data_IF_082585724084
#
_entry.id   IF_082585724084
#
_cell.length_a   1.000
_cell.length_b   1.000
_cell.length_c   1.000
_cell.angle_alpha   90.00
_cell.angle_beta   90.00
_cell.angle_gamma   90.00
#
_symmetry.space_group_name_H-M   'P 1'
#
loop_
_entity.id
_entity.type
_entity.pdbx_description
1 polymer ?
#
# COMPACT_ATOMS: atom_id res chain seq x y z
N UNK A 1 -57.30 5.34 -52.80
CA UNK A 1 -57.38 6.69 -52.57
C UNK A 1 -56.04 6.60 -51.04
N UNK A 2 -54.94 7.32 -51.39
CA UNK A 2 -53.79 7.40 -50.48
C UNK A 2 -53.84 8.86 -49.41
N UNK A 3 -54.41 8.27 -47.90
CA UNK A 3 -54.38 8.87 -47.47
C UNK A 3 -53.00 9.52 -46.77
N UNK A 4 -52.33 10.56 -45.93
CA UNK A 4 -51.14 10.21 -46.05
C UNK A 4 -50.94 10.39 -44.42
N UNK A 5 -49.83 9.38 -44.37
CA UNK A 5 -49.16 9.47 -42.52
C UNK A 5 -49.48 10.42 -41.22
N UNK A 6 -49.50 11.57 -41.88
CA UNK A 6 -50.05 12.67 -40.97
C UNK A 6 -51.21 12.98 -40.63
N UNK A 7 -52.44 12.51 -41.63
CA UNK A 7 -53.19 12.85 -41.39
C UNK A 7 -53.98 11.09 -40.68
N UNK A 8 -53.60 10.53 -40.79
CA UNK A 8 -53.48 9.46 -40.06
C UNK A 8 -53.66 9.44 -38.52
N UNK A 9 -52.41 10.15 -38.29
CA UNK A 9 -52.35 10.00 -37.10
C UNK A 9 -52.68 11.37 -36.17
N UNK A 10 -53.03 11.98 -36.69
CA UNK A 10 -54.03 13.40 -36.41
C UNK A 10 -55.65 12.70 -36.02
N UNK A 11 -56.08 11.73 -36.92
CA UNK A 11 -57.57 10.94 -36.40
C UNK A 11 -57.29 10.48 -34.95
N UNK A 12 -56.24 9.15 -35.40
CA UNK A 12 -55.57 8.27 -34.51
C UNK A 12 -55.61 8.63 -32.92
N UNK A 13 -54.58 10.03 -32.87
CA UNK A 13 -54.93 11.14 -31.95
C UNK A 13 -56.39 11.55 -31.13
N UNK A 14 -57.27 11.85 -32.04
CA UNK A 14 -58.71 12.31 -31.97
C UNK A 14 -59.74 11.24 -31.36
N UNK A 15 -59.28 10.08 -32.21
CA UNK A 15 -60.23 9.09 -31.68
C UNK A 15 -59.65 8.41 -30.28
N UNK A 16 -58.69 8.43 -30.32
CA UNK A 16 -57.87 7.92 -28.87
C UNK A 16 -58.59 8.46 -27.44
N UNK A 17 -58.78 9.88 -28.01
CA UNK A 17 -59.26 11.30 -26.66
C UNK A 17 -61.17 10.69 -26.38
N UNK A 18 -61.76 10.15 -27.08
CA UNK A 18 -62.46 9.71 -27.71
C UNK A 18 -63.48 8.51 -27.15
N UNK A 19 -62.47 7.34 -26.93
CA UNK A 19 -62.83 5.58 -26.79
C UNK A 19 -62.68 5.47 -25.13
N UNK A 20 -62.15 5.88 -24.81
CA UNK A 20 -61.95 5.69 -23.07
C UNK A 20 -62.68 6.59 -22.34
N UNK A 21 -63.62 6.67 -21.90
CA UNK A 21 -64.31 7.22 -20.56
C UNK A 21 -63.19 7.56 -19.85
N UNK A 22 -63.07 8.40 -19.05
CA UNK A 22 -62.36 8.34 -17.50
C UNK A 22 -62.49 7.70 -16.22
N UNK A 23 -63.05 6.32 -16.15
CA UNK A 23 -63.38 5.95 -15.34
C UNK A 23 -62.69 5.87 -14.30
N UNK A 24 -61.83 6.12 -14.07
CA UNK A 24 -60.64 5.98 -13.27
C UNK A 24 -60.85 6.30 -11.81
N UNK A 25 -61.42 7.68 -11.74
CA UNK A 25 -62.04 8.58 -10.17
C UNK A 25 -63.25 7.75 -9.81
N UNK A 26 -64.29 7.12 -10.47
CA UNK A 26 -65.49 6.12 -10.37
C UNK A 26 -64.87 5.24 -9.29
N UNK A 27 -64.30 4.41 -10.14
CA UNK A 27 -63.67 2.94 -9.29
C UNK A 27 -62.91 3.51 -8.17
N UNK A 28 -62.53 4.33 -8.00
CA UNK A 28 -61.48 4.57 -6.95
C UNK A 28 -62.31 5.27 -5.41
N UNK A 29 -63.61 6.05 -5.95
CA UNK A 29 -64.48 6.44 -4.51
C UNK A 29 -65.07 5.45 -4.18
N UNK A 30 -64.95 3.86 -4.76
CA UNK A 30 -66.35 3.05 -4.01
C UNK A 30 -65.62 1.93 -3.65
N UNK A 31 -64.25 1.98 -3.19
CA UNK A 31 -63.69 0.55 -2.71
C UNK A 31 -62.56 1.08 -1.48
N UNK A 32 -62.69 0.87 -0.01
CA UNK A 32 -62.17 0.88 1.14
C UNK A 32 -61.21 0.31 1.30
N UNK A 33 -60.36 0.83 0.58
CA UNK A 33 -59.23 -0.17 1.22
C UNK A 33 -57.63 0.58 1.90
N UNK A 34 -57.87 0.21 2.79
CA UNK A 34 -56.73 0.48 4.22
C UNK A 34 -55.69 -0.23 3.70
N UNK A 35 -54.22 0.75 2.42
CA UNK A 35 -53.16 -0.42 2.28
C UNK A 35 -52.05 0.67 2.29
N UNK A 36 -51.02 1.25 3.40
CA UNK A 36 -49.76 1.17 2.71
C UNK A 36 -49.25 2.89 2.93
N UNK A 37 -48.49 3.06 4.29
CA UNK A 37 -47.70 4.51 3.81
C UNK A 37 -46.59 4.18 2.79
N UNK A 38 -46.71 4.87 1.67
CA UNK A 38 -45.61 5.31 0.70
C UNK A 38 -44.35 6.15 1.37
N UNK A 39 -43.10 6.57 1.02
CA UNK A 39 -42.03 7.08 1.69
C UNK A 39 -42.27 8.55 0.93
N UNK A 40 -41.78 9.18 1.75
CA UNK A 40 -42.06 10.99 1.04
C UNK A 40 -40.66 11.28 0.47
N UNK A 41 -40.92 12.05 -0.91
CA UNK A 41 -40.03 12.13 -1.86
C UNK A 41 -39.51 13.02 -0.95
N UNK A 42 -37.96 13.40 -0.90
CA UNK A 42 -37.18 14.72 -0.11
C UNK A 42 -37.10 15.70 -1.83
N UNK A 43 -37.60 16.83 -1.15
CA UNK A 43 -37.57 17.90 -1.69
C UNK A 43 -36.30 18.37 -2.05
N UNK A 44 -35.11 18.36 -2.95
CA UNK A 44 -33.84 19.46 -3.23
C UNK A 44 -33.86 20.93 -2.79
N UNK A 45 -34.01 21.76 -1.68
CA UNK A 45 -33.90 23.10 -1.35
C UNK A 45 -33.00 23.27 -2.30
N UNK A 46 -33.61 24.46 -3.35
CA UNK A 46 -32.90 25.22 -4.05
C UNK A 46 -32.15 26.89 -3.72
N UNK A 47 -32.49 26.82 -2.32
CA UNK A 47 -31.72 27.61 -2.15
C UNK A 47 -30.15 27.75 -1.42
N UNK A 48 -29.98 26.69 -1.44
CA UNK A 48 -28.73 26.50 -0.89
C UNK A 48 -27.93 25.02 -2.60
N UNK A 49 -28.62 25.42 -3.45
CA UNK A 49 -28.08 25.26 -4.53
C UNK A 49 -27.15 26.19 -5.41
N UNK A 50 -27.61 27.16 -5.36
CA UNK A 50 -26.49 28.43 -5.47
C UNK A 50 -25.25 28.66 -4.60
N UNK A 51 -25.26 28.50 -3.38
CA UNK A 51 -24.40 28.73 -2.22
C UNK A 51 -23.47 27.01 -2.55
N UNK A 52 -23.94 26.38 -2.74
CA UNK A 52 -23.08 25.04 -3.37
C UNK A 52 -22.48 25.16 -4.57
N UNK A 53 -22.84 25.99 -5.75
CA UNK A 53 -22.38 25.98 -7.12
C UNK A 53 -21.60 27.31 -6.89
N UNK A 54 -21.62 28.25 -6.21
CA UNK A 54 -20.63 29.18 -5.87
C UNK A 54 -19.01 28.84 -4.74
N UNK A 55 -19.84 27.82 -4.35
CA UNK A 55 -18.65 27.33 -3.25
C UNK A 55 -17.58 26.32 -4.44
N UNK A 56 -18.08 25.61 -5.25
CA UNK A 56 -17.69 24.44 -6.17
C UNK A 56 -16.87 25.17 -6.68
N UNK A 57 -17.40 26.26 -7.57
CA UNK A 57 -16.74 28.09 -8.63
C UNK A 57 -15.58 28.07 -8.13
N UNK A 58 -15.65 28.56 -6.44
CA UNK A 58 -14.57 29.04 -5.91
C UNK A 58 -13.21 28.02 -5.65
N UNK A 59 -14.13 26.62 -5.42
CA UNK A 59 -12.41 25.96 -5.53
C UNK A 59 -12.15 25.33 -6.56
N UNK A 60 -12.93 25.64 -7.72
CA UNK A 60 -12.56 25.24 -8.78
C UNK A 60 -11.56 26.67 -9.67
N UNK A 61 -11.75 27.80 -9.23
CA UNK A 61 -10.97 29.01 -9.39
C UNK A 61 -9.64 28.93 -8.32
N UNK A 62 -9.77 28.43 -7.02
CA UNK A 62 -8.44 28.13 -6.22
C UNK A 62 -7.71 26.81 -6.74
N UNK A 63 -8.32 26.04 -6.91
CA UNK A 63 -7.45 25.23 -7.99
C UNK A 63 -7.53 25.30 -9.06
N UNK A 64 -8.08 25.81 -9.77
CA UNK A 64 -7.41 26.35 -11.21
C UNK A 64 -6.07 27.47 -11.11
N UNK A 65 -5.91 28.43 -10.34
CA UNK A 65 -5.13 29.60 -9.93
C UNK A 65 -4.00 28.62 -9.11
N UNK A 66 -3.92 27.55 -7.83
CA UNK A 66 -3.54 27.01 -7.55
C UNK A 66 -2.44 25.88 -9.21
N UNK A 67 -3.60 25.22 -9.64
CA UNK A 67 -2.42 24.36 -10.84
C UNK A 67 -2.00 25.52 -11.71
N UNK A 68 -3.00 26.31 -12.37
CA UNK A 68 -2.54 27.29 -13.10
C UNK A 68 -1.45 28.17 -12.79
N UNK A 69 -1.22 28.59 -11.54
CA UNK A 69 0.01 29.06 -11.85
C UNK A 69 0.91 28.75 -11.79
N UNK A 70 1.36 26.84 -11.51
CA UNK A 70 2.06 26.12 -11.51
C UNK A 70 2.21 25.70 -12.90
N UNK A 71 1.54 25.80 -13.73
CA UNK A 71 1.11 25.31 -15.32
C UNK A 71 1.90 26.45 -16.04
N UNK A 72 2.15 27.84 -15.65
CA UNK A 72 3.12 29.01 -16.00
C UNK A 72 4.15 29.51 -15.78
N UNK A 73 5.22 27.86 -15.73
CA UNK A 73 6.63 28.05 -15.69
C UNK A 73 6.83 27.82 -16.91
N UNK A 74 8.39 28.57 -16.79
CA UNK A 74 8.77 29.52 -17.93
C UNK A 74 8.90 28.63 -19.12
N UNK A 75 8.69 28.65 -20.35
CA UNK A 75 9.15 27.76 -21.15
C UNK A 75 10.50 27.23 -21.77
N UNK A 76 11.56 28.33 -20.72
CA UNK A 76 13.19 28.21 -20.41
C UNK A 76 13.22 27.15 -19.46
N UNK A 77 13.04 27.05 -18.48
CA UNK A 77 13.13 26.25 -16.92
C UNK A 77 13.07 24.85 -17.10
N UNK A 78 13.59 24.08 -18.59
CA UNK A 78 14.14 22.85 -18.61
C UNK A 78 13.70 21.35 -17.39
N UNK A 79 13.10 20.83 -17.17
CA UNK A 79 13.49 19.91 -16.16
C UNK A 79 14.93 18.75 -15.93
N UNK A 80 14.90 19.25 -14.50
CA UNK A 80 15.89 17.79 -14.53
C UNK A 80 16.01 16.72 -14.15
N UNK A 81 16.93 15.99 -14.76
CA UNK A 81 17.36 14.44 -14.66
C UNK A 81 18.14 13.77 -13.38
N UNK A 82 17.93 13.13 -12.74
CA UNK A 82 18.65 12.90 -11.52
C UNK A 82 19.17 11.08 -12.05
N UNK A 83 20.10 10.81 -11.97
CA UNK A 83 20.27 9.12 -11.70
C UNK A 83 21.26 9.19 -10.53
N UNK A 84 20.70 7.98 -10.09
CA UNK A 84 21.06 7.65 -8.90
C UNK A 84 21.35 5.89 -9.06
N UNK A 85 22.74 5.63 -8.48
CA UNK A 85 23.72 4.48 -8.77
C UNK A 85 23.80 4.10 -7.29
N UNK A 86 23.28 3.12 -6.93
CA UNK A 86 23.52 2.21 -5.85
C UNK A 86 23.83 0.68 -5.98
N UNK A 87 23.90 0.23 -7.10
CA UNK A 87 22.91 -0.82 -7.70
C UNK A 87 22.02 -1.34 -7.04
N UNK A 88 20.68 -0.72 -6.64
CA UNK A 88 20.22 -0.54 -8.31
C UNK A 88 20.31 0.96 -9.05
N UNK A 89 20.00 0.94 -10.10
CA UNK A 89 19.91 2.28 -11.03
C UNK A 89 18.71 3.13 -10.96
N UNK A 90 18.51 4.20 -10.76
CA UNK A 90 17.23 4.57 -10.63
C UNK A 90 16.99 6.11 -11.58
N UNK A 91 16.33 6.57 -12.10
CA UNK A 91 15.96 8.06 -13.14
C UNK A 91 14.66 8.73 -12.14
N UNK A 92 15.36 10.15 -11.93
CA UNK A 92 14.19 10.85 -11.27
C UNK A 92 14.12 12.15 -12.54
N UNK A 93 12.81 12.26 -12.88
CA UNK A 93 12.50 13.56 -13.35
C UNK A 93 11.70 14.66 -12.70
N UNK A 94 12.68 15.74 -12.88
CA UNK A 94 12.17 16.78 -11.60
C UNK A 94 11.94 18.17 -12.14
N UNK A 95 10.70 19.06 -11.65
CA UNK A 95 10.10 19.80 -12.64
C UNK A 95 11.07 21.22 -12.13
N UNK A 96 10.97 22.45 -12.50
CA UNK A 96 11.52 23.72 -12.09
C UNK A 96 11.59 24.36 -10.44
N UNK A 97 10.69 23.74 -10.05
CA UNK A 97 10.23 24.04 -8.50
C UNK A 97 11.04 22.26 -7.77
N UNK A 98 12.08 21.96 -8.31
CA UNK A 98 13.06 20.46 -7.80
C UNK A 98 11.58 19.73 -7.11
N UNK A 99 10.73 19.43 -7.67
CA UNK A 99 9.61 18.68 -7.07
C UNK A 99 9.94 17.70 -8.54
N UNK A 100 9.90 16.01 -8.01
CA UNK A 100 9.20 14.89 -8.77
C UNK A 100 8.10 14.59 -9.50
N UNK A 101 8.49 14.57 -10.67
CA UNK A 101 7.16 14.75 -11.61
C UNK A 101 7.56 12.77 -12.34
N UNK A 102 8.17 12.65 -12.56
CA UNK A 102 8.25 11.38 -13.14
C UNK A 102 9.76 10.44 -12.35
N UNK A 103 10.16 8.98 -12.30
CA UNK A 103 10.27 8.18 -11.59
C UNK A 103 10.83 7.24 -13.11
N UNK A 104 11.76 6.14 -12.80
CA UNK A 104 12.11 5.07 -13.67
C UNK A 104 13.09 3.89 -13.58
N UNK A 105 12.91 2.91 -13.41
CA UNK A 105 13.95 1.81 -13.15
C UNK A 105 14.79 1.89 -14.25
N UNK A 106 16.11 2.05 -14.13
CA UNK A 106 17.18 1.87 -15.40
C UNK A 106 17.87 0.27 -15.46
N UNK A 107 17.64 -0.52 -14.83
CA UNK A 107 17.75 -2.14 -14.69
C UNK A 107 16.53 -2.90 -13.63
N UNK A 108 16.42 -4.64 -13.77
CA UNK A 108 15.49 -5.06 -12.62
C UNK A 108 15.72 -4.94 -11.41
N UNK A 109 16.71 -4.56 -10.63
CA UNK A 109 17.16 -4.76 -9.03
C UNK A 109 16.33 -2.90 -8.97
N UNK A 110 16.05 -2.15 -9.92
CA UNK A 110 15.42 -0.93 -9.27
C UNK A 110 14.16 -0.86 -9.76
N UNK A 111 13.49 -1.82 -10.66
CA UNK A 111 12.50 -2.14 -10.97
C UNK A 111 11.75 -2.89 -9.48
N UNK A 112 12.48 -3.88 -8.78
CA UNK A 112 12.27 -4.40 -8.10
C UNK A 112 12.08 -3.55 -6.47
N UNK A 113 13.58 -2.82 -6.44
CA UNK A 113 13.19 -1.98 -5.07
C UNK A 113 11.96 -0.53 -5.14
N UNK A 114 11.46 -0.54 -6.30
CA UNK A 114 10.40 0.37 -6.72
C UNK A 114 8.99 0.24 -6.58
N UNK A 115 8.75 -1.13 -6.92
CA UNK A 115 7.66 -2.15 -6.97
C UNK A 115 6.42 -1.68 -5.61
N UNK A 116 6.77 -0.92 -4.41
CA UNK A 116 6.19 -1.03 -3.97
C UNK A 116 5.84 0.70 -3.24
N UNK A 117 7.21 1.17 -3.60
CA UNK A 117 7.50 2.69 -2.75
C UNK A 117 7.56 3.99 -4.32
N UNK A 118 7.58 3.56 -5.35
CA UNK A 118 8.25 4.36 -6.55
C UNK A 118 6.87 5.36 -6.74
N UNK A 119 5.62 4.76 -6.26
CA UNK A 119 4.56 5.87 -6.67
C UNK A 119 4.81 7.00 -5.67
N UNK A 120 5.19 6.39 -4.47
CA UNK A 120 5.74 7.74 -3.32
C UNK A 120 6.49 8.97 -3.65
N UNK A 121 7.36 8.54 -4.52
CA UNK A 121 8.14 9.57 -5.06
C UNK A 121 8.08 10.54 -5.29
N UNK A 122 6.38 11.03 -5.99
CA UNK A 122 6.07 11.75 -6.98
C UNK A 122 5.78 12.83 -6.30
N UNK A 123 6.14 13.77 -6.36
CA UNK A 123 5.59 14.99 -5.82
C UNK A 123 6.80 15.67 -4.36
N UNK A 124 7.10 14.34 -3.92
CA UNK A 124 8.61 15.13 -3.30
C UNK A 124 8.93 15.63 -3.79
N UNK A 125 10.23 16.49 -3.30
CA UNK A 125 11.22 17.56 -3.13
C UNK A 125 12.40 16.18 -3.59
N UNK A 126 13.70 16.55 -4.72
CA UNK A 126 14.35 15.47 -4.84
C UNK A 126 14.79 15.52 -4.22
N UNK A 127 15.49 15.89 -2.90
CA UNK A 127 16.57 15.61 -2.03
C UNK A 127 16.23 14.42 -1.14
N UNK A 128 14.60 14.38 -0.78
CA UNK A 128 13.77 13.94 0.02
C UNK A 128 13.13 12.53 -1.11
N UNK A 129 13.18 12.83 -1.96
CA UNK A 129 13.29 11.09 -2.68
C UNK A 129 14.84 10.23 -3.21
N UNK A 130 15.88 11.19 -3.37
CA UNK A 130 17.15 10.52 -2.90
C UNK A 130 17.30 9.80 -1.52
N UNK A 131 16.68 10.12 -0.70
CA UNK A 131 17.05 10.22 0.50
C UNK A 131 15.95 9.00 1.10
N UNK A 132 14.93 8.63 0.71
CA UNK A 132 14.11 7.72 0.40
C UNK A 132 14.61 6.25 -0.55
N UNK A 133 15.20 6.69 -1.48
CA UNK A 133 15.66 5.47 -2.63
C UNK A 133 17.23 4.49 -1.68
N UNK A 134 17.53 5.85 -0.77
CA UNK A 134 18.70 5.36 -0.30
C UNK A 134 18.14 4.37 1.17
N UNK A 135 17.38 5.04 1.44
CA UNK A 135 16.33 3.91 3.20
C UNK A 135 15.88 3.03 2.25
N UNK A 136 15.32 2.87 1.22
CA UNK A 136 14.69 1.60 0.70
C UNK A 136 15.43 0.32 -0.08
N UNK A 137 17.19 1.13 -0.54
CA UNK A 137 17.95 0.53 -0.73
C UNK A 137 18.88 -0.28 0.51
N UNK A 138 18.78 0.28 1.84
CA UNK A 138 19.44 0.26 2.75
C UNK A 138 17.87 -1.41 3.52
N UNK A 139 16.68 -0.89 3.61
CA UNK A 139 16.04 -1.88 3.56
C UNK A 139 15.91 -3.19 3.43
N UNK A 140 15.75 -3.14 1.90
CA UNK A 140 16.06 -4.23 0.58
C UNK A 140 17.52 -4.77 0.71
N UNK A 141 18.19 -4.25 1.59
CA UNK A 141 19.65 -4.85 1.84
C UNK A 141 20.89 -4.89 0.68
N UNK A 142 20.41 -3.36 -0.33
CA UNK A 142 21.20 -3.48 -1.29
C UNK A 142 22.68 -2.72 -0.95
N UNK A 143 21.97 -1.93 -0.32
CA UNK A 143 23.16 -0.84 0.71
C UNK A 143 23.51 -1.61 1.91
N UNK A 144 24.46 -2.16 2.39
CA UNK A 144 24.83 -2.21 4.32
C UNK A 144 25.59 -1.02 4.70
N UNK A 145 24.23 -0.78 5.67
CA UNK A 145 25.24 0.46 6.57
C UNK A 145 26.49 0.18 7.08
N UNK A 146 27.06 -0.63 7.44
CA UNK A 146 28.50 -0.91 7.59
C UNK A 146 29.33 -1.13 6.39
N UNK A 147 29.13 -1.37 5.48
CA UNK A 147 30.04 -1.40 4.56
C UNK A 147 30.24 -0.03 3.97
N UNK A 148 31.90 0.40 4.64
CA UNK A 148 32.28 2.07 3.68
C UNK A 148 32.20 1.58 2.79
N UNK A 149 32.81 0.63 2.13
CA UNK A 149 33.16 0.67 0.56
C UNK A 149 32.55 0.69 -0.43
N UNK A 150 31.07 0.87 0.28
CA UNK A 150 29.69 1.15 -0.57
C UNK A 150 29.51 2.59 -1.58
N UNK A 151 29.36 2.73 -2.68
CA UNK A 151 29.26 3.82 -3.26
C UNK A 151 27.86 3.95 -4.18
N UNK A 152 27.46 5.48 -3.02
CA UNK A 152 26.27 6.14 -4.02
C UNK A 152 26.45 6.83 -4.98
N UNK A 153 26.28 7.22 -6.41
CA UNK A 153 26.12 7.68 -7.36
C UNK A 153 25.37 8.52 -7.49
N UNK A 154 25.30 9.51 -7.50
CA UNK A 154 24.31 11.04 -7.86
C UNK A 154 24.86 11.38 -8.77
N UNK A 155 24.16 11.47 -10.40
CA UNK A 155 24.43 12.62 -11.42
C UNK A 155 22.99 13.45 -11.41
N UNK A 156 23.29 14.62 -11.97
CA UNK A 156 22.41 15.85 -11.72
C UNK A 156 22.67 16.17 -13.25
N UNK A 157 21.35 16.77 -14.05
CA UNK A 157 21.70 16.75 -15.49
C UNK A 157 20.37 17.85 -15.54
N UNK A 158 20.95 19.35 -16.25
CA UNK A 158 20.23 20.39 -16.56
C UNK A 158 20.58 20.91 -16.92
N UNK A 159 20.09 21.48 -18.48
CA UNK A 159 20.64 22.37 -19.69
C UNK A 159 21.06 23.82 -18.69
N UNK A 160 20.42 24.22 -17.52
CA UNK A 160 21.45 25.32 -16.52
C UNK A 160 21.79 25.09 -16.14
N UNK A 161 23.19 25.55 -16.49
CA UNK A 161 24.79 25.12 -15.17
C UNK A 161 24.24 25.34 -14.02
N UNK A 162 23.89 26.59 -14.00
CA UNK A 162 24.06 26.71 -12.51
C UNK A 162 22.87 26.37 -11.50
N UNK A 163 21.89 26.06 -12.21
CA UNK A 163 20.88 25.08 -11.69
C UNK A 163 21.18 23.51 -11.45
N UNK A 164 22.31 23.01 -12.55
CA UNK A 164 22.83 21.57 -12.01
C UNK A 164 23.26 21.64 -11.08
N UNK A 165 24.37 22.88 -10.81
CA UNK A 165 25.12 22.92 -9.63
C UNK A 165 24.94 23.11 -8.44
N UNK A 166 23.86 24.00 -8.32
CA UNK A 166 22.87 23.98 -7.06
C UNK A 166 22.25 22.96 -6.53
N UNK A 167 21.33 22.10 -7.16
CA UNK A 167 20.62 21.08 -7.04
C UNK A 167 21.97 20.13 -6.78
N UNK A 168 22.86 19.47 -7.60
CA UNK A 168 23.62 18.84 -6.99
C UNK A 168 24.30 19.29 -5.58
N UNK A 169 24.85 19.77 -5.19
CA UNK A 169 25.20 20.88 -4.21
C UNK A 169 24.12 20.43 -3.04
N UNK A 170 22.66 20.67 -3.21
CA UNK A 170 21.74 20.60 -2.52
C UNK A 170 21.63 19.02 -2.45
N UNK A 171 21.67 18.01 -3.38
CA UNK A 171 21.32 16.45 -3.17
C UNK A 171 22.93 16.05 -2.26
N UNK A 172 22.96 16.48 -2.51
CA UNK A 172 24.87 15.93 -2.01
C UNK A 172 24.84 16.44 -0.13
N UNK A 173 24.34 17.56 -0.16
CA UNK A 173 24.52 17.81 1.48
C UNK A 173 23.22 17.40 2.01
N UNK A 174 21.72 16.87 1.61
CA UNK A 174 20.82 16.52 2.04
C UNK A 174 20.78 14.83 2.15
N UNK A 175 21.54 14.15 1.30
CA UNK A 175 21.99 13.05 0.99
C UNK A 175 22.85 12.46 2.16
N UNK A 176 24.10 13.30 2.03
CA UNK A 176 25.02 13.39 3.32
C UNK A 176 24.61 13.15 4.81
N UNK A 177 23.76 13.92 4.87
CA UNK A 177 23.36 14.16 6.42
C UNK A 177 22.31 13.23 6.69
N UNK A 178 21.69 12.63 6.03
CA UNK A 178 20.27 11.69 5.88
C UNK A 178 21.53 10.69 6.18
N UNK A 179 22.62 10.23 5.36
CA UNK A 179 23.49 9.19 5.43
C UNK A 179 24.91 8.90 7.61
N UNK A 180 24.51 10.32 7.44
CA UNK A 180 25.22 10.45 8.68
C UNK A 180 24.04 10.32 9.52
N UNK A 181 22.84 10.96 9.41
CA UNK A 181 21.71 10.56 10.99
C UNK A 181 21.71 9.29 10.99
N UNK A 182 21.60 8.33 9.68
CA UNK A 182 21.66 6.96 9.64
C UNK A 182 22.38 5.74 10.12
N UNK A 183 23.62 6.80 10.48
CA UNK A 183 25.12 5.70 10.07
C UNK A 183 25.46 4.63 9.94
N UNK A 184 25.34 5.17 8.05
CA UNK A 184 25.59 4.58 6.73
C UNK A 184 26.79 4.77 6.73
N UNK A 185 27.77 3.68 6.95
CA UNK A 185 29.13 4.17 6.20
C UNK A 185 29.45 4.07 4.82
N UNK A 186 28.84 3.93 3.81
CA UNK A 186 28.92 3.92 2.39
C UNK A 186 29.39 5.68 2.24
N UNK A 187 30.44 5.78 0.96
CA UNK A 187 30.54 6.91 0.21
C UNK A 187 28.99 7.27 -0.43
N UNK A 188 29.10 8.95 -0.60
CA UNK A 188 28.30 9.77 -1.66
C UNK A 188 29.00 9.88 -2.68
N UNK A 189 29.07 9.73 -3.64
CA UNK A 189 29.60 10.39 -4.42
C UNK A 189 28.89 11.40 -5.59
N UNK A 190 28.43 11.73 -5.33
CA UNK A 190 27.60 13.63 -5.96
C UNK A 190 28.89 13.37 -7.24
N UNK A 191 28.44 13.29 -8.47
CA UNK A 191 29.39 13.68 -9.10
C UNK A 191 30.07 14.93 -10.06
N UNK A 192 30.43 15.64 -8.73
CA UNK A 192 31.06 16.76 -8.83
C UNK A 192 31.72 17.03 -10.13
N UNK A 193 31.61 17.52 -11.07
CA UNK A 193 32.35 17.76 -12.01
C UNK A 193 33.78 18.36 -12.00
N UNK A 194 35.00 17.43 -11.74
CA UNK A 194 36.38 18.05 -12.11
C UNK A 194 36.72 19.15 -12.67
N UNK A 195 37.39 19.84 -12.53
CA UNK A 195 37.41 21.25 -13.23
C UNK A 195 37.94 20.63 -15.53
N UNK A 196 38.53 19.67 -15.13
CA UNK A 196 38.92 19.01 -16.75
C UNK A 196 37.75 18.62 -16.97
N UNK A 197 36.86 18.27 -16.41
CA UNK A 197 35.44 17.61 -17.28
C UNK A 197 34.32 18.89 -17.34
N UNK A 198 34.50 19.71 -16.55
CA UNK A 198 33.73 21.33 -16.82
C UNK A 198 34.68 21.85 -18.24
N UNK A 199 35.59 22.47 -17.97
CA UNK A 199 36.43 22.41 -19.20
C UNK A 199 35.62 21.93 -20.64
N UNK A 200 35.91 20.50 -20.68
CA UNK A 200 35.43 19.92 -21.58
C UNK A 200 33.98 19.75 -21.82
N UNK A 201 33.22 20.27 -20.95
CA UNK A 201 31.81 20.29 -21.02
C UNK A 201 31.44 21.55 -21.57
N UNK A 202 32.85 22.75 -21.30
CA UNK A 202 32.01 23.93 -21.84
C UNK A 202 32.46 24.20 -23.44
N UNK A 203 33.83 23.48 -23.74
CA UNK A 203 34.23 23.25 -25.00
C UNK A 203 33.40 22.34 -26.27
N UNK A 204 32.58 21.73 -25.58
CA UNK A 204 31.42 20.69 -26.23
C UNK A 204 29.71 21.68 -25.93
N UNK A 205 29.91 22.69 -25.26
CA UNK A 205 28.02 23.21 -24.94
C UNK A 205 27.48 23.14 -24.42
N UNK A 206 27.65 21.61 -23.27
CA UNK A 206 26.86 21.17 -22.62
C UNK A 206 27.08 21.21 -21.20
N UNK A 207 26.44 20.67 -20.50
CA UNK A 207 26.31 20.38 -18.81
C UNK A 207 27.29 19.59 -18.64
N UNK A 208 28.30 19.95 -17.58
CA UNK A 208 28.73 18.70 -17.07
C UNK A 208 28.49 17.56 -16.43
N UNK A 209 27.01 17.27 -16.17
CA UNK A 209 26.61 16.32 -15.78
C UNK A 209 26.53 15.59 -16.82
N UNK A 210 25.19 16.56 -17.86
CA UNK A 210 25.44 15.47 -19.20
C UNK A 210 26.66 15.28 -20.12
N UNK A 211 27.76 15.66 -19.64
CA UNK A 211 29.30 14.96 -20.26
C UNK A 211 29.49 13.51 -19.66
N UNK A 212 29.44 13.74 -18.02
CA UNK A 212 29.53 13.02 -16.86
C UNK A 212 28.71 11.10 -17.68
N UNK A 213 27.20 11.71 -17.81
CA UNK A 213 26.38 10.56 -18.46
C UNK A 213 26.63 10.29 -20.03
N UNK A 214 27.43 11.42 -21.18
CA UNK A 214 27.99 10.75 -22.22
C UNK A 214 29.37 9.86 -22.08
N UNK A 215 30.16 10.23 -20.64
CA UNK A 215 31.32 9.16 -20.20
C UNK A 215 31.22 7.74 -20.05
N UNK A 216 29.99 7.89 -19.32
CA UNK A 216 29.55 6.35 -18.93
C UNK A 216 28.68 5.84 -20.10
N UNK A 217 28.08 6.43 -20.83
CA UNK A 217 27.43 5.29 -22.20
C UNK A 217 28.88 5.69 -23.07
N UNK A 218 29.73 6.29 -23.22
CA UNK A 218 30.88 5.41 -23.91
C UNK A 218 31.59 4.46 -23.74
N UNK A 219 31.68 4.16 -22.03
CA UNK A 219 32.06 3.16 -21.55
C UNK A 219 31.19 1.97 -21.76
N UNK A 220 30.24 2.31 -21.73
CA UNK A 220 28.98 0.84 -21.99
C UNK A 220 29.18 0.29 -23.55
N UNK A 221 29.21 1.84 -24.55
CA UNK A 221 28.92 1.61 -25.64
C UNK A 221 30.14 2.01 -26.67
N UNK A 222 31.39 1.46 -26.73
CA UNK A 222 32.46 1.98 -26.98
C UNK A 222 32.31 2.50 -28.78
N UNK A 223 31.50 2.48 -29.19
CA UNK A 223 31.09 2.97 -30.74
C UNK A 223 30.55 4.20 -30.51
N UNK A 224 29.86 4.63 -29.44
CA UNK A 224 29.05 6.05 -29.28
C UNK A 224 30.48 7.00 -29.56
N UNK A 225 30.41 7.56 -30.25
CA UNK A 225 31.42 9.53 -29.99
C UNK A 225 30.76 10.31 -29.38
N UNK A 226 31.60 11.29 -28.48
CA UNK A 226 31.06 12.50 -27.82
C UNK A 226 30.03 13.01 -28.76
N UNK A 227 30.33 13.05 -29.72
CA UNK A 227 29.46 14.12 -30.85
C UNK A 227 28.04 14.01 -31.24
N UNK A 228 27.90 12.61 -31.47
CA UNK A 228 26.53 11.53 -31.27
C UNK A 228 25.83 11.66 -29.84
N UNK A 229 26.57 11.34 -28.89
CA UNK A 229 26.29 11.59 -27.44
C UNK A 229 25.71 13.53 -27.10
N UNK A 230 25.95 13.88 -27.68
CA UNK A 230 25.84 15.05 -27.40
C UNK A 230 24.45 15.23 -28.18
N UNK A 231 24.01 15.05 -29.22
CA UNK A 231 22.61 15.10 -29.78
C UNK A 231 21.63 13.94 -29.18
N UNK A 232 22.24 12.96 -28.38
CA UNK A 232 20.81 12.30 -27.69
C UNK A 232 20.26 12.45 -26.07
N UNK A 233 19.12 12.15 -26.02
CA UNK A 233 18.89 13.00 -25.00
C UNK A 233 19.70 12.57 -23.51
N UNK A 234 19.22 12.57 -22.83
CA UNK A 234 19.10 12.56 -21.19
C UNK A 234 18.84 10.75 -21.44
N UNK A 235 17.35 10.89 -21.19
CA UNK A 235 16.88 9.40 -21.33
C UNK A 235 17.17 8.37 -22.32
N UNK A 236 17.93 8.75 -23.32
CA UNK A 236 18.42 7.75 -23.88
C UNK A 236 19.93 7.63 -23.62
N UNK A 237 20.82 8.44 -23.11
CA UNK A 237 21.82 8.17 -22.66
C UNK A 237 22.53 7.46 -21.54
N UNK A 238 21.36 7.07 -20.50
CA UNK A 238 20.61 6.58 -19.36
C UNK A 238 20.65 5.26 -20.00
N UNK A 239 19.75 5.35 -20.44
CA UNK A 239 19.52 3.93 -21.55
C UNK A 239 20.79 3.15 -21.61
N UNK A 240 21.67 3.89 -22.55
CA UNK A 240 23.04 3.15 -22.99
C UNK A 240 23.86 3.20 -20.99
N UNK A 241 23.77 3.88 -20.70
CA UNK A 241 25.26 3.79 -19.73
C UNK A 241 24.96 2.62 -18.71
N UNK A 242 23.42 2.04 -18.54
CA UNK A 242 23.02 1.03 -17.90
C UNK A 242 22.62 -0.01 -18.69
N UNK A 243 22.33 0.00 -19.69
CA UNK A 243 22.08 -1.68 -20.34
C UNK A 243 20.89 -1.37 -20.49
N UNK A 244 20.16 -0.66 -20.53
CA UNK A 244 18.43 -0.67 -20.21
C UNK A 244 17.88 -0.94 -21.35
N UNK A 245 16.90 -2.14 -21.05
CA UNK A 245 16.32 -3.43 -21.52
C UNK A 245 14.88 -3.65 -21.01
N UNK A 246 14.28 -2.54 -21.73
CA UNK A 246 12.55 -2.37 -21.64
C UNK A 246 11.92 -3.33 -21.66
N UNK A 247 12.33 -4.63 -22.65
CA UNK A 247 11.13 -5.68 -22.62
C UNK A 247 11.37 -6.58 -21.73
N UNK A 248 12.97 -6.52 -21.25
CA UNK A 248 12.97 -7.79 -19.97
C UNK A 248 12.98 -7.03 -18.57
N UNK A 249 12.57 -5.74 -18.41
CA UNK A 249 12.26 -5.03 -17.14
C UNK A 249 10.87 -5.15 -17.23
N UNK A 250 10.06 -4.90 -18.49
CA UNK A 250 8.56 -5.13 -17.78
C UNK A 250 8.21 -6.70 -18.42
N UNK A 251 9.19 -7.59 -18.64
CA UNK A 251 8.64 -9.03 -18.78
C UNK A 251 8.68 -9.03 -16.95
N UNK A 252 9.83 -8.66 -16.84
CA UNK A 252 9.65 -9.13 -15.10
C UNK A 252 9.10 -8.67 -14.43
N UNK A 253 8.68 -7.08 -14.26
CA UNK A 253 7.05 -6.72 -14.02
C UNK A 253 5.90 -7.33 -13.92
N UNK A 254 5.93 -7.88 -15.12
CA UNK A 254 4.59 -8.67 -15.12
C UNK A 254 4.78 -10.15 -14.59
N UNK A 255 5.84 -10.76 -14.42
CA UNK A 255 5.92 -12.15 -13.83
C UNK A 255 6.23 -11.83 -11.99
N UNK A 256 6.74 -10.63 -11.59
CA UNK A 256 6.46 -10.55 -10.59
C UNK A 256 5.16 -10.44 -9.72
N UNK A 257 4.53 -8.91 -10.54
CA UNK A 257 2.93 -8.69 -10.55
C UNK A 257 1.97 -9.92 -10.41
N UNK A 258 2.05 -10.74 -11.43
CA UNK A 258 1.71 -12.03 -11.32
C UNK A 258 1.50 -13.16 -10.06
N UNK A 259 2.73 -12.95 -9.62
CA UNK A 259 3.20 -13.63 -8.40
C UNK A 259 2.88 -13.39 -7.06
N UNK A 260 3.02 -12.33 -6.95
CA UNK A 260 2.53 -11.25 -5.83
C UNK A 260 1.00 -11.06 -5.74
N UNK A 261 0.15 -11.16 -6.57
CA UNK A 261 -1.09 -10.42 -7.23
C UNK A 261 -2.06 -11.68 -6.14
N UNK A 262 -1.32 -13.29 -6.37
CA UNK A 262 -2.38 -14.41 -5.82
C UNK A 262 -1.66 -14.30 -4.45
N UNK A 263 -1.34 -13.58 -3.61
CA UNK A 263 -1.16 -13.90 -2.03
C UNK A 263 -1.82 -12.39 -1.94
N UNK A 264 -2.09 -11.64 -2.69
CA UNK A 264 -3.14 -9.86 -2.26
C UNK A 264 -4.31 -10.55 -2.39
N UNK A 265 -4.77 -11.52 -3.07
CA UNK A 265 -6.24 -11.67 -3.10
C UNK A 265 -6.40 -12.17 -2.46
N UNK A 266 -5.63 -13.58 -1.76
CA UNK A 266 -5.74 -14.34 -0.24
C UNK A 266 -5.92 -13.33 0.81
N UNK A 267 -4.65 -12.48 0.60
CA UNK A 267 -5.29 -11.39 1.81
C UNK A 267 -6.44 -10.72 2.03
N UNK A 268 -7.06 -10.16 0.71
CA UNK A 268 -8.09 -9.19 0.61
C UNK A 268 -9.51 -10.60 1.01
N UNK A 269 -9.57 -11.43 0.46
CA UNK A 269 -10.50 -12.55 0.61
C UNK A 269 -10.53 -12.39 2.46
N UNK A 270 -9.38 -12.87 3.34
CA UNK A 270 -9.02 -12.66 4.64
C UNK A 270 -9.69 -11.56 5.41
N UNK A 271 -9.58 -10.60 4.88
CA UNK A 271 -9.68 -9.36 5.15
C UNK A 271 -11.15 -9.32 5.21
N UNK A 272 -11.92 -9.31 4.28
CA UNK A 272 -13.33 -9.32 3.81
C UNK A 272 -14.52 -10.20 4.45
N UNK A 273 -13.46 -11.54 4.77
CA UNK A 273 -14.05 -12.32 5.77
C UNK A 273 -13.98 -11.82 7.57
N UNK A 274 -13.12 -11.03 7.48
CA UNK A 274 -13.01 -10.19 8.64
C UNK A 274 -14.20 -9.28 8.90
N UNK A 275 -13.87 -8.60 8.22
CA UNK A 275 -15.30 -7.89 8.15
C UNK A 275 -16.51 -7.97 8.14
N UNK A 276 -16.93 -9.03 7.50
CA UNK A 276 -18.20 -9.46 7.11
C UNK A 276 -18.77 -10.53 8.89
N UNK A 277 -17.49 -11.04 9.22
CA UNK A 277 -17.87 -11.57 10.61
C UNK A 277 -18.00 -10.32 11.73
N UNK A 278 -17.29 -8.86 12.15
CA UNK A 278 -17.55 -8.10 12.82
C UNK A 278 -18.89 -7.18 12.27
N UNK A 279 -18.92 -7.13 10.71
CA UNK A 279 -20.38 -6.69 10.63
C UNK A 279 -21.68 -7.42 11.29
N UNK A 280 -21.24 -9.14 11.28
CA UNK A 280 -22.86 -9.95 12.02
C UNK A 280 -22.51 -9.73 13.52
N UNK A 281 -21.23 -9.52 14.05
CA UNK A 281 -21.24 -9.30 15.24
C UNK A 281 -22.01 -8.01 15.68
N UNK A 282 -21.65 -7.14 14.94
CA UNK A 282 -22.57 -5.68 15.46
C UNK A 282 -23.76 -5.60 15.24
N UNK A 283 -24.43 -6.42 13.91
CA UNK A 283 -25.54 -6.43 13.63
C UNK A 283 -26.15 -7.48 14.76
N UNK A 284 -25.60 -8.39 15.67
CA UNK A 284 -26.39 -8.84 16.41
C UNK A 284 -26.44 -7.99 17.64
N UNK A 285 -25.55 -7.38 18.28
CA UNK A 285 -25.17 -6.54 19.47
C UNK A 285 -26.70 -5.53 19.30
N UNK A 286 -26.66 -4.74 18.01
CA UNK A 286 -27.84 -3.70 17.69
C UNK A 286 -28.97 -4.21 17.78
N UNK A 287 -29.22 -5.37 17.06
CA UNK A 287 -30.48 -5.92 17.49
C UNK A 287 -30.85 -6.46 18.95
N UNK A 288 -29.67 -6.94 19.88
CA UNK A 288 -29.93 -6.60 20.76
C UNK A 288 -30.12 -5.36 21.72
N UNK A 289 -29.77 -4.50 21.37
CA UNK A 289 -30.12 -3.40 21.84
C UNK A 289 -31.40 -2.93 21.54
N UNK A 290 -31.98 -2.96 20.46
CA UNK A 290 -32.97 -2.56 20.23
C UNK A 290 -33.52 -3.28 21.01
N UNK A 291 -33.68 -4.69 21.46
CA UNK A 291 -34.66 -5.05 22.35
C UNK A 291 -34.83 -4.50 23.75
N UNK A 292 -33.37 -4.46 24.62
CA UNK A 292 -33.02 -3.51 25.81
C UNK A 292 -33.88 -2.00 25.88
N UNK A 293 -33.78 -1.49 24.66
CA UNK A 293 -34.11 0.26 24.52
C UNK A 293 -36.02 -0.20 24.28
N UNK A 294 -36.46 -1.65 24.31
CA UNK A 294 -37.66 -1.53 24.31
C UNK A 294 -38.52 -1.65 25.27
N UNK A 295 -37.28 -2.52 26.04
CA UNK A 295 -37.37 -3.10 27.63
C UNK A 295 -38.37 -4.25 27.39
N UNK A 296 -38.09 -5.03 26.52
CA UNK A 296 -38.37 -6.66 26.49
C UNK A 296 -38.00 -7.73 27.78
N UNK A 297 -38.55 -8.66 28.30
CA UNK A 297 -38.56 -9.44 29.18
C UNK A 297 -37.06 -9.44 29.33
N UNK A 298 -36.24 -9.53 30.48
CA UNK A 298 -34.96 -9.59 30.27
C UNK A 298 -33.97 -11.06 30.49
N UNK A 299 -35.23 -12.18 30.35
CA UNK A 299 -35.00 -13.07 29.96
C UNK A 299 -35.18 -13.72 28.20
N UNK A 300 -35.74 -13.10 27.42
CA UNK A 300 -35.37 -13.17 26.24
C UNK A 300 -34.55 -12.38 25.67
N UNK A 301 -34.03 -11.39 26.09
CA UNK A 301 -32.62 -10.59 26.37
C UNK A 301 -31.59 -11.55 26.49
N UNK A 302 -31.84 -12.22 27.55
CA UNK A 302 -30.53 -12.90 28.26
C UNK A 302 -30.46 -13.98 27.17
N UNK A 303 -31.71 -14.46 27.11
CA UNK A 303 -31.40 -16.08 25.77
C UNK A 303 -30.49 -15.47 24.49
N UNK A 304 -30.82 -14.24 24.09
CA UNK A 304 -30.32 -13.52 22.93
C UNK A 304 -28.97 -13.44 22.81
N UNK A 305 -28.86 -12.95 23.75
CA UNK A 305 -27.18 -12.33 24.36
C UNK A 305 -26.59 -13.63 24.35
N UNK A 306 -27.02 -15.08 24.81
CA UNK A 306 -25.85 -16.05 25.53
C UNK A 306 -25.73 -16.54 23.79
N UNK A 307 -26.80 -16.64 23.28
CA UNK A 307 -26.67 -17.26 21.93
C UNK A 307 -25.50 -15.93 20.87
N UNK A 308 -25.14 -15.48 20.86
CA UNK A 308 -24.37 -14.15 20.54
C UNK A 308 -22.67 -14.33 21.20
N UNK A 309 -23.22 -14.41 22.39
CA UNK A 309 -21.77 -14.61 23.56
C UNK A 309 -21.42 -15.82 23.16
N UNK A 310 -22.03 -17.08 23.27
CA UNK A 310 -21.69 -18.63 22.35
C UNK A 310 -21.11 -18.57 21.32
N UNK A 311 -21.34 -18.14 20.62
CA UNK A 311 -21.26 -17.87 18.75
C UNK A 311 -20.10 -17.13 18.52
N UNK A 312 -19.73 -16.04 19.19
CA UNK A 312 -18.51 -14.92 18.95
C UNK A 312 -18.01 -14.52 20.22
N UNK A 313 -17.69 -15.36 21.26
CA UNK A 313 -17.51 -14.46 22.28
C UNK A 313 -17.49 -15.90 23.98
N UNK A 314 -17.16 -16.71 23.58
CA UNK A 314 -17.10 -17.95 24.33
C UNK A 314 -16.49 -18.24 26.07
N UNK A 315 -15.58 -17.28 25.85
CA UNK A 315 -15.07 -17.13 27.71
C UNK A 315 -16.06 -15.92 28.02
N UNK A 316 -16.96 -14.99 27.39
CA UNK A 316 -17.99 -14.20 27.72
C UNK A 316 -18.97 -14.61 29.18
N UNK A 317 -18.90 -14.08 30.15
CA UNK A 317 -20.03 -14.73 30.85
C UNK A 317 -21.14 -13.51 31.27
N UNK A 318 -22.60 -14.26 31.50
CA UNK A 318 -23.62 -13.41 31.53
C UNK A 318 -23.92 -13.66 33.48
N UNK A 319 -23.02 -13.92 33.95
CA UNK A 319 -23.20 -14.21 35.33
C UNK A 319 -23.65 -12.24 36.01
N UNK A 320 -24.33 -12.32 36.53
CA UNK A 320 -25.23 -10.83 37.68
C UNK A 320 -25.48 -10.09 36.38
N UNK A 321 -25.56 -10.56 35.67
CA UNK A 321 -26.12 -9.06 34.34
C UNK A 321 -27.91 -9.86 34.01
N UNK A 322 -28.45 -9.01 35.56
CA UNK A 322 -29.83 -8.80 35.85
C UNK A 322 -30.53 -7.38 35.47
N UNK A 323 -29.91 -6.83 34.75
CA UNK A 323 -30.89 -5.48 34.53
C UNK A 323 -30.37 -5.03 32.71
N UNK A 324 -31.41 -3.75 32.73
CA UNK A 324 -31.37 -3.25 31.00
C UNK A 324 -29.68 -2.16 31.28
N UNK A 325 -29.41 -1.68 32.17
CA UNK A 325 -28.56 -1.15 32.03
C UNK A 325 -26.98 -1.80 32.13
N UNK A 326 -27.02 -3.17 32.90
CA UNK A 326 -25.44 -3.99 33.14
C UNK A 326 -25.77 -4.81 31.49
N UNK A 327 -26.80 -4.98 30.32
CA UNK A 327 -27.22 -5.47 29.44
C UNK A 327 -26.09 -4.50 28.51
N UNK A 328 -27.16 -3.28 29.01
CA UNK A 328 -26.51 -1.64 27.67
C UNK A 328 -24.76 -2.33 27.98
N UNK A 329 -24.39 -2.06 28.84
CA UNK A 329 -23.05 -2.26 29.50
C UNK A 329 -22.46 -3.09 28.44
N UNK A 330 -22.71 -4.39 29.00
CA UNK A 330 -21.75 -5.62 28.00
C UNK A 330 -21.66 -5.24 26.74
N UNK A 331 -23.11 -4.90 26.00
CA UNK A 331 -23.11 -4.97 24.57
C UNK A 331 -22.03 -4.22 23.88
N UNK A 332 -21.29 -3.04 24.80
CA UNK A 332 -20.71 -1.63 24.46
C UNK A 332 -19.44 -2.50 24.67
N UNK A 333 -19.22 -3.73 25.56
CA UNK A 333 -18.03 -3.84 25.87
C UNK A 333 -17.62 -4.86 24.71
N UNK A 334 -18.43 -5.40 24.69
CA UNK A 334 -18.34 -6.65 23.86
C UNK A 334 -18.19 -6.14 21.91
N UNK A 335 -19.01 -5.00 21.74
CA UNK A 335 -18.72 -4.06 20.74
C UNK A 335 -17.40 -3.66 20.42
N UNK A 336 -16.72 -2.74 21.30
CA UNK A 336 -15.26 -2.26 21.29
C UNK A 336 -14.39 -3.95 21.20
N UNK A 337 -14.67 -4.80 21.98
CA UNK A 337 -13.53 -5.95 22.10
C UNK A 337 -13.44 -6.55 20.73
N UNK A 338 -14.60 -6.71 20.17
CA UNK A 338 -15.05 -7.31 18.32
C UNK A 338 -14.28 -6.35 17.91
N UNK A 339 -14.51 -4.90 17.84
CA UNK A 339 -13.77 -3.39 17.17
C UNK A 339 -11.91 -4.02 17.08
N UNK A 340 -11.56 -3.95 18.37
CA UNK A 340 -10.01 -4.10 18.53
C UNK A 340 -9.51 -5.09 18.10
N UNK A 341 -10.32 -6.21 18.14
CA UNK A 341 -9.74 -7.45 17.95
C UNK A 341 -9.87 -7.70 16.62
N UNK A 342 -10.66 -7.05 15.47
CA UNK A 342 -10.39 -6.90 14.42
C UNK A 342 -9.41 -6.40 13.82
N UNK A 343 -8.84 -4.95 14.50
CA UNK A 343 -8.11 -4.49 13.96
C UNK A 343 -6.63 -5.34 14.26
N UNK A 344 -6.77 -5.66 15.52
CA UNK A 344 -5.57 -6.76 15.47
C UNK A 344 -5.09 -7.97 14.71
N UNK A 345 -6.32 -8.97 14.47
CA UNK A 345 -6.25 -9.72 13.15
C UNK A 345 -5.69 -9.07 11.78
N UNK A 346 -6.55 -8.26 11.39
CA UNK A 346 -6.30 -6.99 10.31
C UNK A 346 -4.41 -6.75 10.13
N UNK A 347 -3.92 -6.37 11.13
CA UNK A 347 -2.66 -6.10 11.19
C UNK A 347 -1.90 -7.42 11.57
N UNK A 348 -2.17 -8.74 11.53
CA UNK A 348 -1.63 -9.82 11.25
C UNK A 348 -1.75 -10.51 10.65
N UNK A 349 -2.42 -10.19 9.53
CA UNK A 349 -2.53 -10.49 8.39
C UNK A 349 -2.16 -9.95 7.55
N UNK A 350 -1.78 -8.40 7.39
CA UNK A 350 -1.15 -7.40 6.82
C UNK A 350 0.24 -7.67 6.69
N UNK A 351 0.88 -8.38 8.39
CA UNK A 351 2.52 -8.39 8.70
C UNK A 351 2.86 -9.47 7.58
N UNK A 352 1.78 -10.76 7.82
CA UNK A 352 2.13 -11.90 7.65
C UNK A 352 2.71 -11.76 6.16
N UNK A 353 1.53 -10.84 5.16
CA UNK A 353 1.61 -11.02 3.68
C UNK A 353 3.03 -10.22 3.45
N UNK A 354 2.91 -9.17 4.02
CA UNK A 354 4.64 -8.31 4.16
C UNK A 354 5.50 -9.03 4.18
N UNK A 355 5.62 -9.95 5.41
CA UNK A 355 6.80 -11.02 5.37
C UNK A 355 7.15 -11.48 4.46
N UNK A 356 6.05 -12.71 3.85
CA UNK A 356 6.73 -13.25 2.89
C UNK A 356 7.32 -12.81 1.43
N UNK A 357 5.88 -11.30 1.28
CA UNK A 357 6.50 -10.54 -0.13
C UNK A 357 8.13 -9.97 0.35
N UNK A 358 8.80 -9.19 1.56
CA UNK A 358 9.83 -9.48 1.70
C UNK A 358 10.89 -10.55 1.57
N UNK A 359 10.55 -11.86 2.48
CA UNK A 359 10.88 -13.09 1.74
C UNK A 359 10.95 -13.20 0.23
N UNK A 360 10.01 -13.33 -0.56
CA UNK A 360 9.94 -13.23 -1.94
C UNK A 360 11.16 -12.38 -2.97
N UNK A 361 11.22 -11.30 -2.38
CA UNK A 361 12.17 -10.02 -2.72
C UNK A 361 13.68 -10.06 -2.59
N UNK A 362 13.87 -10.69 -1.45
CA UNK A 362 15.42 -11.18 -0.73
C UNK A 362 15.86 -11.91 -1.72
N UNK A 363 14.51 -13.45 -1.94
CA UNK A 363 15.39 -14.46 -3.01
C UNK A 363 15.13 -13.64 -4.45
N UNK A 364 14.66 -12.89 -4.78
CA UNK A 364 14.54 -12.20 -6.35
C UNK A 364 15.47 -11.44 -6.32
N UNK A 365 15.86 -10.54 -5.43
CA UNK A 365 17.19 -9.96 -5.22
C UNK A 365 18.44 -10.85 -5.72
N UNK A 366 18.33 -11.97 -5.10
CA UNK A 366 19.72 -13.04 -5.46
C UNK A 366 19.58 -13.49 -6.44
N UNK A 367 18.48 -13.77 -7.20
CA UNK A 367 18.23 -14.77 -8.38
C UNK A 367 18.67 -13.53 -9.86
N UNK A 368 18.43 -12.28 -9.37
CA UNK A 368 18.97 -11.03 -9.73
C UNK A 368 20.33 -11.51 -10.12
N UNK A 369 20.93 -11.48 -9.06
CA UNK A 369 22.38 -11.23 -9.31
C UNK A 369 22.83 -12.40 -9.94
N UNK A 370 22.16 -13.63 -9.44
CA UNK A 370 22.94 -15.11 -10.19
C UNK A 370 22.38 -15.42 -11.66
N UNK A 371 21.55 -14.62 -11.88
CA UNK A 371 20.79 -14.81 -12.87
C UNK A 371 21.17 -14.57 -14.35
N UNK A 372 21.04 -15.35 -15.77
CA UNK A 372 21.49 -14.75 -16.96
C UNK A 372 20.88 -14.39 -18.15
N UNK A 373 19.35 -14.86 -18.93
CA UNK A 373 18.63 -14.36 -19.57
C UNK A 373 17.29 -14.93 -18.96
N UNK A 374 16.95 -15.96 -17.65
CA UNK A 374 15.73 -16.46 -17.56
C UNK A 374 16.07 -16.27 -15.50
N UNK A 375 15.25 -15.46 -15.27
CA UNK A 375 15.00 -15.21 -13.98
C UNK A 375 14.21 -16.31 -13.12
N UNK A 376 14.47 -17.00 -12.26
CA UNK A 376 13.45 -17.82 -11.26
C UNK A 376 12.63 -17.39 -10.72
N UNK A 377 11.21 -17.24 -9.88
CA UNK A 377 10.43 -16.96 -9.63
C UNK A 377 9.55 -18.06 -9.08
N UNK A 378 10.31 -19.25 -8.77
CA UNK A 378 9.76 -20.27 -7.86
C UNK A 378 9.79 -19.97 -6.66
N UNK A 379 8.54 -19.68 -6.08
CA UNK A 379 8.41 -19.23 -4.38
C UNK A 379 7.14 -19.76 -4.04
N UNK A 380 7.20 -20.62 -3.28
CA UNK A 380 5.19 -20.79 -2.65
C UNK A 380 5.12 -19.76 -1.36
N UNK A 381 4.35 -18.95 -1.76
CA UNK A 381 3.68 -18.04 -0.48
C UNK A 381 2.87 -19.37 0.07
N UNK A 382 2.54 -19.39 1.90
CA UNK A 382 1.63 -19.34 2.47
C UNK A 382 -0.20 -18.78 2.37
N UNK A 383 -0.70 -18.83 1.37
CA UNK A 383 -1.59 -18.42 1.18
C UNK A 383 -3.21 -19.08 2.48
N UNK A 384 -2.53 -19.46 3.18
CA UNK A 384 -3.69 -19.57 4.69
C UNK A 384 -3.25 -18.50 5.14
N UNK A 385 -4.56 -18.12 5.56
CA UNK A 385 -5.27 -16.90 6.19
C UNK A 385 -6.24 -17.11 6.98
N UNK A 386 -6.49 -18.42 7.25
CA UNK A 386 -7.22 -19.00 8.04
C UNK A 386 -7.68 -18.09 9.65
N UNK A 387 -8.82 -17.70 9.57
CA UNK A 387 -9.30 -16.85 10.95
C UNK A 387 -8.96 -17.96 12.59
N UNK A 388 -8.92 -19.29 12.58
CA UNK A 388 -8.87 -20.45 13.23
C UNK A 388 -6.72 -19.67 13.32
N UNK A 389 -6.31 -19.76 12.98
CA UNK A 389 -4.72 -18.73 13.29
C UNK A 389 -4.49 -17.89 13.35
N UNK A 390 -5.44 -17.19 13.64
CA UNK A 390 -5.29 -15.79 14.02
C UNK A 390 -6.54 -15.84 15.80
N UNK A 391 -6.60 -17.09 16.30
CA UNK A 391 -7.15 -16.84 17.30
C UNK A 391 -8.81 -16.32 17.86
N UNK A 392 -9.58 -16.58 16.49
CA UNK A 392 -10.62 -15.81 16.68
C UNK A 392 -11.23 -15.97 18.15
N UNK A 393 -11.50 -17.13 18.99
CA UNK A 393 -12.53 -17.32 19.35
C UNK A 393 -11.57 -17.81 21.31
N UNK A 394 -10.38 -17.65 21.20
CA UNK A 394 -9.56 -18.49 22.36
C UNK A 394 -9.20 -17.95 23.69
N UNK A 395 -8.08 -16.76 23.16
CA UNK A 395 -7.58 -15.76 24.14
C UNK A 395 -8.37 -14.30 24.34
N UNK A 396 -8.77 -13.96 25.41
CA UNK A 396 -8.89 -12.67 25.79
C UNK A 396 -6.88 -12.28 26.00
N UNK A 397 -6.63 -11.02 24.73
CA UNK A 397 -5.81 -10.28 25.21
C UNK A 397 -5.89 -9.19 26.00
N UNK A 398 -5.76 -9.85 27.64
CA UNK A 398 -5.83 -8.71 28.58
C UNK A 398 -4.88 -7.92 28.99
N UNK A 399 -3.81 -7.97 28.66
CA UNK A 399 -2.62 -7.04 28.46
C UNK A 399 -1.94 -6.33 26.76
N UNK A 400 -1.03 -5.67 27.08
CA UNK A 400 0.19 -5.13 25.94
C UNK A 400 0.93 -6.40 25.83
N UNK A 401 1.38 -6.86 26.72
CA UNK A 401 2.50 -7.96 26.64
C UNK A 401 2.03 -9.40 25.96
N UNK A 402 0.68 -9.59 26.01
CA UNK A 402 -0.35 -10.69 24.93
C UNK A 402 0.06 -10.49 23.97
N UNK A 403 -0.96 -9.47 23.32
CA UNK A 403 -0.63 -8.86 22.21
C UNK A 403 0.62 -8.59 21.58
N UNK A 404 1.24 -8.26 22.10
CA UNK A 404 2.92 -8.07 21.38
C UNK A 404 3.13 -9.97 21.41
N UNK A 405 2.71 -10.81 22.22
CA UNK A 405 3.47 -12.45 22.03
C UNK A 405 2.35 -12.69 20.88
N UNK A 406 1.21 -12.38 20.76
CA UNK A 406 0.72 -12.84 20.01
C UNK A 406 1.28 -12.66 18.10
N UNK A 407 1.45 -11.00 18.35
CA UNK A 407 2.47 -10.59 17.06
C UNK A 407 3.89 -11.39 16.84
N UNK A 408 4.37 -11.72 17.67
CA UNK A 408 5.85 -12.21 17.44
C UNK A 408 5.35 -13.82 16.91
N UNK A 409 4.11 -14.62 17.61
CA UNK A 409 4.47 -15.87 17.08
C UNK A 409 4.14 -15.66 15.57
N UNK A 410 3.02 -14.45 15.47
CA UNK A 410 2.57 -14.64 13.87
C UNK A 410 3.87 -14.42 12.98
N UNK A 411 4.40 -13.48 13.28
CA UNK A 411 5.96 -13.27 12.38
C UNK A 411 6.83 -14.52 12.16
N UNK A 412 7.17 -14.92 13.30
CA UNK A 412 7.89 -16.37 13.67
C UNK A 412 7.28 -17.37 12.94
N UNK A 413 6.08 -17.63 12.92
CA UNK A 413 5.43 -19.20 12.05
C UNK A 413 5.55 -18.69 10.98
N UNK A 414 5.11 -17.18 10.63
CA UNK A 414 4.81 -17.02 9.15
C UNK A 414 6.44 -17.31 8.49
N UNK A 415 8.03 -16.73 8.85
CA UNK A 415 9.25 -16.87 8.61
C UNK A 415 9.53 -17.92 8.99
N UNK A 416 9.08 -19.24 9.42
CA UNK A 416 9.41 -20.52 9.57
C UNK A 416 8.72 -21.26 8.39
N UNK A 417 7.15 -21.19 8.11
CA UNK A 417 6.68 -21.33 7.02
C UNK A 417 7.32 -20.94 5.50
N UNK A 418 7.70 -19.44 5.23
CA UNK A 418 8.59 -19.07 4.26
C UNK A 418 9.68 -20.48 4.55
N UNK A 419 10.25 -20.50 5.18
CA UNK A 419 11.86 -21.35 5.10
C UNK A 419 11.49 -22.37 4.63
N UNK A 420 10.35 -23.54 5.41
CA UNK A 420 9.98 -25.04 4.67
C UNK A 420 9.24 -24.90 3.47
N UNK A 421 8.13 -24.00 2.85
CA UNK A 421 7.79 -24.08 1.91
C UNK A 421 9.07 -23.75 0.60
N UNK A 422 10.04 -23.06 1.02
CA UNK A 422 11.01 -22.56 -0.26
C UNK A 422 12.42 -23.27 0.50
N UNK A 423 12.88 -24.73 0.37
CA UNK A 423 14.20 -24.92 0.80
C UNK A 423 15.14 -24.96 0.33
N UNK A 424 15.14 -24.28 -0.83
CA UNK A 424 16.11 -24.16 -1.74
C UNK A 424 16.26 -22.70 -1.78
N UNK A 425 15.35 -21.89 -1.02
CA UNK A 425 15.49 -20.19 -1.01
C UNK A 425 16.31 -19.69 -0.08
N UNK A 426 17.20 -18.51 -0.35
CA UNK A 426 18.52 -18.02 0.59
C UNK A 426 17.81 -17.00 1.49
N UNK A 427 17.38 -17.89 2.68
CA UNK A 427 16.63 -17.07 3.67
C UNK A 427 17.70 -16.01 4.60
N UNK A 428 18.83 -15.80 3.87
CA UNK A 428 20.29 -15.75 4.81
C UNK A 428 19.59 -14.70 6.24
N UNK A 429 18.67 -13.35 6.16
CA UNK A 429 17.94 -12.82 7.29
C UNK A 429 17.14 -13.98 8.15
N UNK A 430 17.03 -14.58 7.40
CA UNK A 430 15.09 -15.11 8.12
C UNK A 430 15.83 -15.89 9.84
N UNK A 431 16.46 -15.96 9.52
CA UNK A 431 16.79 -17.26 11.46
C UNK A 431 17.42 -15.92 12.13
N UNK A 432 18.44 -15.03 11.96
CA UNK A 432 18.51 -13.60 12.98
C UNK A 432 17.46 -13.02 12.75
N UNK A 433 16.46 -13.02 11.89
CA UNK A 433 15.10 -12.05 12.41
C UNK A 433 14.51 -13.26 13.44
N UNK A 434 13.95 -14.15 13.29
CA UNK A 434 14.15 -14.89 14.27
C UNK A 434 14.25 -15.44 15.52
N UNK A 435 15.63 -15.39 15.46
CA UNK A 435 16.22 -15.28 16.76
C UNK A 435 15.97 -14.23 17.60
N UNK A 436 16.01 -12.98 17.32
CA UNK A 436 16.10 -11.60 17.59
C UNK A 436 14.14 -11.74 18.34
N UNK A 437 13.39 -12.23 17.39
CA UNK A 437 11.98 -11.99 17.76
C UNK A 437 11.88 -12.87 18.85
N UNK A 438 12.14 -14.33 18.98
CA UNK A 438 12.45 -15.10 19.74
C UNK A 438 13.10 -14.89 21.34
N UNK A 439 13.89 -14.24 20.82
CA UNK A 439 14.50 -13.58 22.32
C UNK A 439 13.85 -12.39 23.32
N UNK A 440 13.39 -11.99 22.39
CA UNK A 440 12.46 -11.24 22.81
C UNK A 440 10.59 -11.97 23.55
N UNK A 441 10.19 -12.79 22.67
CA UNK A 441 9.44 -13.61 23.16
C UNK A 441 9.75 -14.39 24.72
N UNK A 442 10.92 -14.86 24.75
CA UNK A 442 11.08 -15.47 26.21
C UNK A 442 11.08 -14.10 27.27
N UNK A 443 11.49 -13.12 26.59
CA UNK A 443 11.69 -12.09 27.89
C UNK A 443 10.02 -11.61 28.52
N UNK A 444 9.20 -11.76 27.47
CA UNK A 444 7.71 -11.19 27.39
C UNK A 444 7.05 -12.43 28.48
N UNK A 445 7.03 -13.59 28.21
CA UNK A 445 6.34 -14.78 28.03
C UNK A 445 6.40 -15.03 29.71
N UNK A 446 7.39 -14.87 30.05
CA UNK A 446 7.99 -14.60 31.95
C UNK A 446 7.49 -13.47 32.44
N UNK A 447 6.90 -12.30 31.71
CA UNK A 447 6.77 -11.01 32.37
C UNK A 447 4.94 -11.31 33.00
N UNK A 448 4.98 -10.86 34.06
CA UNK A 448 4.42 -10.96 35.28
C UNK A 448 2.60 -10.33 34.38
N UNK A 449 2.57 -9.13 33.29
CA UNK A 449 1.01 -9.19 32.91
C UNK A 449 0.90 -10.10 31.65
N UNK A 450 1.45 -11.49 32.01
CA UNK A 450 1.40 -12.67 31.18
C UNK A 450 0.28 -13.03 32.16
N UNK A 451 -0.63 -13.83 32.06
CA UNK A 451 -1.69 -14.58 32.11
C UNK A 451 -1.62 -16.07 32.37
N UNK A 452 -1.63 -16.68 33.37
CA UNK A 452 -1.50 -18.48 33.18
C UNK A 452 -2.37 -19.15 31.71
N UNK A 453 -3.53 -18.35 32.03
CA UNK A 453 -4.54 -19.01 31.08
C UNK A 453 -4.27 -18.55 29.33
N UNK A 454 -2.91 -17.82 29.17
CA UNK A 454 -2.42 -17.28 28.02
C UNK A 454 -1.07 -18.47 28.08
N UNK A 455 -0.73 -18.51 28.77
CA UNK A 455 1.11 -19.55 28.50
C UNK A 455 0.52 -20.71 28.19
N UNK A 456 -0.57 -21.63 29.19
CA UNK A 456 -0.81 -23.02 28.84
C UNK A 456 -1.72 -23.03 28.01
N UNK A 457 -2.05 -22.09 26.92
CA UNK A 457 -3.11 -22.32 25.83
C UNK A 457 -2.22 -22.95 24.58
N UNK A 458 -3.42 -23.94 24.23
CA UNK A 458 -2.64 -24.71 23.39
C UNK A 458 -2.19 -24.41 22.06
N UNK A 459 -2.44 -23.12 21.53
CA UNK A 459 -1.69 -22.07 20.75
C UNK A 459 -0.42 -22.06 21.02
N UNK A 460 -0.09 -21.39 21.81
CA UNK A 460 1.44 -21.44 22.46
C UNK A 460 2.46 -22.74 22.54
N UNK A 461 1.78 -23.94 23.59
CA UNK A 461 2.23 -24.95 22.96
C UNK A 461 2.77 -25.34 21.49
N UNK A 462 1.78 -24.94 20.94
CA UNK A 462 2.04 -26.35 19.37
C UNK A 462 3.00 -24.97 18.63
N UNK A 463 2.74 -23.29 18.82
CA UNK A 463 3.96 -22.48 18.63
C UNK A 463 5.39 -22.78 19.00
N UNK A 464 5.64 -23.46 19.95
CA UNK A 464 6.62 -23.96 20.82
C UNK A 464 7.39 -24.90 20.17
N UNK A 465 6.19 -25.97 19.95
CA UNK A 465 6.65 -27.42 19.16
C UNK A 465 6.97 -26.99 18.05
N UNK A 466 6.38 -26.17 16.99
CA UNK A 466 6.76 -25.96 16.04
C UNK A 466 8.58 -25.31 15.73
N UNK A 467 8.47 -24.21 16.77
CA UNK A 467 9.72 -23.36 17.06
C UNK A 467 11.29 -24.60 17.71
N UNK A 468 10.61 -25.58 18.37
CA UNK A 468 11.65 -26.35 17.97
C UNK A 468 11.48 -27.65 17.46
N UNK A 469 10.59 -27.40 16.49
CA UNK A 469 11.09 -28.77 15.65
C UNK A 469 12.02 -27.56 14.35
N UNK A 470 11.80 -26.56 13.84
CA UNK A 470 12.27 -25.45 13.14
C UNK A 470 13.93 -25.68 13.81
N UNK A 471 14.11 -25.41 15.19
CA UNK A 471 15.69 -25.86 15.42
C UNK A 471 16.43 -27.09 14.84
N UNK A 472 15.78 -28.02 15.25
CA UNK A 472 16.03 -29.45 15.15
C UNK A 472 16.16 -29.77 13.23
N UNK A 473 16.10 -29.06 12.43
CA UNK A 473 16.65 -29.10 10.97
C UNK A 473 17.30 -28.55 10.20
#
# INVERSE_FOLDING_TARGET
MNMRLKDLKEQLRLESKTFVPDLKDAVLEKIPLTRGATPAKRGWNRKHAWTYALSVLLIAVVSMTYFGLRGMNDPAAENSFISIDINPSVEIEADPDDLVVGYRALNIDAELLLEESGPELIGLPVEEAVAMIIDLAVDSGYLDIADAEAEIVVTVINKNVTKEETLTEAIENAASDHMSGKLIQGKLVASIATSEIKSRADELNISAGKLILIERAQAADPTLSAEAGKALSVKRLNEIAHGYDPEKIESFHENYQTKVETLQEAKEAAIQALEDRRLAIVGEIAAIRVMVAAREPLGDIRVRTLALVSAYFPHATLEGIDSYGKFSFLLNQLEEFAAERSELIREMIETKCHTQIQAFNNQMKNNIEIGGEDIDFAFEFDQGFEMEDYHDDQLPTNTEAETELLRIINQVSTLINVTENNPHGQHGKTAQIISTLMARYEVLIDSPEVSDDFRNHETNQDFESKYQAYLGN
#
